data_IF_711620252356
#
_entry.id   IF_711620252356
#
_cell.length_a   1.000
_cell.length_b   1.000
_cell.length_c   1.000
_cell.angle_alpha   90.00
_cell.angle_beta   90.00
_cell.angle_gamma   90.00
#
_symmetry.space_group_name_H-M   'P 1'
#
loop_
_entity.id
_entity.type
_entity.pdbx_description
1 polymer ?
#
# COMPACT_ATOMS: atom_id res chain seq x y z
N UNK A 1 32.69 7.22 0.96
CA UNK A 1 32.29 8.24 -0.28
C UNK A 1 30.88 8.32 -0.42
N UNK A 2 30.20 8.96 0.46
CA UNK A 2 28.66 9.45 -0.31
C UNK A 2 27.35 8.04 0.05
N UNK A 3 26.81 8.02 1.05
CA UNK A 3 25.67 8.91 1.09
C UNK A 3 24.84 8.99 2.50
N UNK A 4 24.55 9.69 3.29
CA UNK A 4 23.81 9.49 4.49
C UNK A 4 22.43 8.88 4.04
N UNK A 5 21.87 7.92 4.82
CA UNK A 5 20.29 7.35 5.05
C UNK A 5 19.86 8.68 6.28
N UNK A 6 19.92 9.45 5.56
CA UNK A 6 19.24 10.74 6.77
C UNK A 6 17.34 10.84 6.69
N UNK A 7 17.38 10.16 7.40
CA UNK A 7 15.57 10.95 8.18
C UNK A 7 14.96 11.34 7.32
N UNK A 8 14.11 10.61 6.14
CA UNK A 8 12.83 10.95 5.61
C UNK A 8 12.31 9.93 5.37
N UNK A 9 11.63 8.87 6.40
CA UNK A 9 11.37 7.82 6.63
C UNK A 9 10.13 7.45 5.54
N UNK A 10 9.04 7.96 5.59
CA UNK A 10 7.82 7.81 4.64
C UNK A 10 8.16 8.05 3.52
N UNK A 11 9.13 8.70 2.73
CA UNK A 11 8.91 9.22 1.26
C UNK A 11 9.93 8.23 0.93
N UNK A 12 10.70 7.63 1.17
CA UNK A 12 11.66 6.16 0.77
C UNK A 12 10.79 5.44 0.83
N UNK A 13 10.16 4.67 1.85
CA UNK A 13 9.40 3.93 1.55
C UNK A 13 7.99 4.03 0.90
N UNK A 14 7.56 4.96 0.38
CA UNK A 14 6.55 5.36 -0.71
C UNK A 14 6.97 5.00 -2.21
N UNK A 15 8.73 5.91 -2.33
CA UNK A 15 9.05 5.34 -3.47
C UNK A 15 9.93 4.01 -3.90
N UNK A 16 10.18 3.63 -2.57
CA UNK A 16 10.38 1.64 -3.09
C UNK A 16 9.41 1.45 -3.34
N UNK A 17 8.02 1.25 -2.65
CA UNK A 17 7.06 0.81 -2.63
C UNK A 17 6.11 1.14 -4.08
N UNK A 18 6.50 2.28 -4.42
CA UNK A 18 6.20 2.78 -5.71
C UNK A 18 6.97 1.90 -7.20
N UNK A 19 8.28 2.29 -7.07
CA UNK A 19 8.98 1.15 -7.71
C UNK A 19 9.00 -0.04 -7.77
N UNK A 20 8.65 -0.89 -6.99
CA UNK A 20 8.51 -1.94 -7.14
C UNK A 20 7.06 -2.36 -7.28
N UNK A 21 6.05 -1.97 -7.37
CA UNK A 21 4.76 -1.94 -7.74
C UNK A 21 5.33 -2.10 -9.56
N UNK A 22 5.17 -1.04 -9.82
CA UNK A 22 5.77 -0.75 -11.27
C UNK A 22 6.50 -1.85 -12.11
N UNK A 23 7.83 -2.34 -11.16
CA UNK A 23 8.74 -3.34 -11.86
C UNK A 23 7.77 -4.54 -11.81
N UNK A 24 6.67 -4.89 -11.15
CA UNK A 24 5.69 -6.22 -10.97
C UNK A 24 4.92 -5.76 -12.16
N UNK A 25 4.17 -4.36 -12.21
CA UNK A 25 3.26 -4.98 -13.13
C UNK A 25 3.76 -5.08 -14.65
N UNK A 26 5.37 -4.17 -15.32
CA UNK A 26 5.90 -4.12 -16.09
C UNK A 26 6.13 -6.18 -16.39
N UNK A 27 6.72 -6.33 -15.55
CA UNK A 27 7.09 -8.08 -15.18
C UNK A 27 5.81 -8.43 -15.93
N UNK A 28 4.74 -8.24 -15.49
CA UNK A 28 3.27 -8.99 -15.50
C UNK A 28 2.98 -9.28 -17.06
N UNK A 29 2.73 -7.37 -17.25
CA UNK A 29 2.89 -6.80 -18.84
C UNK A 29 3.66 -7.93 -19.50
N UNK A 30 5.01 -7.97 -19.81
CA UNK A 30 5.68 -8.95 -20.49
C UNK A 30 5.59 -10.38 -20.39
N UNK A 31 5.28 -10.57 -19.35
CA UNK A 31 5.41 -12.70 -19.48
C UNK A 31 2.99 -12.60 -19.72
N UNK A 32 2.84 -11.17 -20.42
CA UNK A 32 0.94 -11.63 -20.65
C UNK A 32 0.98 -12.75 -21.75
N UNK A 33 2.46 -12.69 -22.43
CA UNK A 33 1.71 -14.33 -23.34
C UNK A 33 1.69 -15.48 -22.67
N UNK A 34 2.64 -15.76 -21.74
CA UNK A 34 2.64 -16.69 -20.87
C UNK A 34 1.31 -17.29 -19.97
N UNK A 35 0.90 -16.11 -19.50
CA UNK A 35 -0.48 -16.34 -18.93
C UNK A 35 -1.77 -16.50 -19.88
N UNK A 36 -1.71 -16.69 -20.99
CA UNK A 36 -2.69 -17.11 -22.10
C UNK A 36 -2.98 -18.96 -22.01
N UNK A 37 -1.51 -19.46 -21.43
CA UNK A 37 -1.36 -20.99 -22.03
C UNK A 37 -2.03 -21.82 -21.21
N UNK A 38 -2.39 -21.03 -20.08
CA UNK A 38 -2.87 -21.84 -18.87
C UNK A 38 -3.34 -20.89 -17.81
N UNK A 39 -4.61 -21.67 -17.51
CA UNK A 39 -6.04 -21.41 -16.46
C UNK A 39 -5.26 -20.79 -14.91
N UNK A 40 -4.24 -21.68 -14.71
CA UNK A 40 -3.40 -21.53 -13.21
C UNK A 40 -2.74 -20.65 -13.43
N UNK A 41 -1.65 -20.22 -14.52
CA UNK A 41 -0.92 -18.75 -14.57
C UNK A 41 -2.01 -17.60 -14.19
N UNK A 42 -3.04 -17.21 -14.92
CA UNK A 42 -3.78 -16.58 -14.78
C UNK A 42 -4.51 -15.78 -13.14
N UNK A 43 -4.72 -17.62 -12.55
CA UNK A 43 -4.80 -17.20 -11.15
C UNK A 43 -3.91 -16.69 -10.29
N UNK A 44 -2.68 -16.90 -10.72
CA UNK A 44 -1.28 -16.44 -10.38
C UNK A 44 -1.06 -15.32 -10.56
N UNK A 45 -1.52 -14.25 -11.59
CA UNK A 45 -1.34 -12.83 -12.12
C UNK A 45 -2.33 -12.38 -11.35
N UNK A 46 -3.21 -12.61 -10.86
CA UNK A 46 -4.26 -11.98 -9.67
C UNK A 46 -3.81 -11.89 -8.47
N UNK A 47 -3.10 -13.12 -7.84
CA UNK A 47 -2.50 -13.36 -6.57
C UNK A 47 -1.39 -11.91 -7.26
N UNK A 48 -0.35 -12.27 -8.51
CA UNK A 48 0.87 -11.27 -7.64
C UNK A 48 0.10 -9.39 -7.84
N UNK A 49 -1.04 -9.23 -8.72
CA UNK A 49 -2.00 -8.66 -8.65
C UNK A 49 -1.87 -8.01 -7.21
N UNK A 50 -2.38 -9.00 -6.25
CA UNK A 50 -2.87 -8.10 -5.04
C UNK A 50 -1.23 -7.92 -4.49
N UNK A 51 -0.28 -7.93 -4.27
CA UNK A 51 0.57 -7.78 -3.99
C UNK A 51 1.19 -6.53 -4.76
N UNK A 52 1.02 -5.80 -5.44
CA UNK A 52 0.52 -4.64 -6.18
C UNK A 52 0.02 -4.08 -5.53
N UNK A 53 -1.16 -4.22 -5.46
CA UNK A 53 -2.16 -3.45 -4.76
C UNK A 53 -1.90 -3.07 -2.95
N UNK A 54 -1.44 -4.28 -2.55
CA UNK A 54 -0.93 -3.74 -0.92
C UNK A 54 0.28 -2.50 -1.35
N UNK A 55 1.32 -2.93 -2.09
CA UNK A 55 2.51 -1.77 -2.21
C UNK A 55 2.08 -0.46 -2.20
N UNK A 56 1.00 -0.36 -3.75
CA UNK A 56 0.24 0.75 -4.18
C UNK A 56 -0.48 1.39 -2.49
N UNK A 57 -1.32 0.40 -2.02
CA UNK A 57 -1.91 1.13 -0.86
C UNK A 57 -1.18 1.43 0.08
N UNK A 58 0.61 0.77 0.55
CA UNK A 58 1.67 1.47 1.11
C UNK A 58 2.44 2.87 0.50
N UNK A 59 2.18 3.27 -0.60
CA UNK A 59 2.72 4.05 -1.35
C UNK A 59 1.74 5.41 -1.27
N UNK A 60 0.78 5.08 -1.28
CA UNK A 60 -0.45 6.08 -1.48
C UNK A 60 -0.81 6.25 -0.13
N UNK A 61 -0.68 5.51 1.14
CA UNK A 61 -0.72 5.83 2.49
C UNK A 61 0.13 6.66 3.05
N UNK A 62 1.65 6.21 2.80
CA UNK A 62 2.58 6.84 2.99
C UNK A 62 2.82 8.49 2.22
N UNK A 63 2.34 8.48 1.11
CA UNK A 63 2.36 9.89 0.20
C UNK A 63 1.16 10.84 1.21
N UNK A 64 0.17 10.29 1.28
CA UNK A 64 -0.86 10.78 1.83
C UNK A 64 -0.39 11.71 3.55
N UNK A 65 0.43 10.86 3.70
CA UNK A 65 0.72 11.42 5.72
C UNK A 65 2.18 12.19 5.20
N UNK A 66 2.79 12.15 4.34
CA UNK A 66 3.54 13.39 3.50
C UNK A 66 2.93 14.29 3.28
N UNK A 67 1.66 14.69 2.76
CA UNK A 67 0.98 15.84 1.94
C UNK A 67 -0.47 16.59 2.75
N UNK A 68 -0.75 15.21 3.91
CA UNK A 68 -1.80 16.03 4.76
C UNK A 68 -1.40 15.84 6.51
N UNK A 69 0.11 15.18 6.62
CA UNK A 69 0.44 15.56 7.67
C UNK A 69 -0.05 13.92 8.67
N UNK A 70 0.24 13.73 9.82
CA UNK A 70 0.41 13.23 10.44
C UNK A 70 -0.54 12.07 11.20
N UNK A 71 -1.65 13.62 11.67
CA UNK A 71 -3.28 13.69 12.36
C UNK A 71 -4.03 13.55 11.02
N UNK A 72 -4.11 12.99 9.57
CA UNK A 72 -4.81 12.57 9.00
C UNK A 72 -4.77 11.11 9.15
N UNK A 73 -5.40 10.72 10.06
CA UNK A 73 -5.57 9.31 10.34
C UNK A 73 -6.49 8.62 8.55
N UNK A 74 -5.84 8.31 8.02
CA UNK A 74 -6.21 7.87 6.54
C UNK A 74 -7.88 7.59 6.19
N UNK A 75 -8.36 8.40 5.69
CA UNK A 75 -9.72 7.57 4.86
C UNK A 75 -9.45 6.56 4.29
N UNK A 76 -9.26 5.81 4.94
CA UNK A 76 -8.87 4.35 4.72
C UNK A 76 -9.97 3.67 3.30
N UNK A 77 -11.23 4.53 3.44
CA UNK A 77 -12.26 3.32 2.43
C UNK A 77 -12.11 4.33 1.08
N UNK A 78 -12.19 5.38 0.97
CA UNK A 78 -11.84 6.06 -0.05
C UNK A 78 -10.25 5.68 -0.97
N UNK A 79 -9.12 5.76 0.21
CA UNK A 79 -7.91 5.77 -0.84
C UNK A 79 -7.70 4.17 -1.72
N UNK A 80 -8.62 3.03 -0.25
CA UNK A 80 -8.31 1.47 -0.43
C UNK A 80 -8.99 1.74 -1.52
N UNK A 81 -10.27 2.30 -2.08
CA UNK A 81 -11.27 2.32 -3.08
C UNK A 81 -10.33 2.30 -4.55
N UNK A 82 -9.90 3.37 -4.33
CA UNK A 82 -9.32 4.40 -5.64
C UNK A 82 -8.23 3.22 -5.71
N UNK A 83 -7.10 2.83 -4.91
CA UNK A 83 -5.98 1.91 -5.32
C UNK A 83 -6.69 0.63 -5.72
N UNK A 84 -7.74 -0.38 -5.55
CA UNK A 84 -8.18 -0.89 -6.12
C UNK A 84 -8.67 -0.88 -7.73
N UNK A 85 -9.36 -0.03 -7.51
CA UNK A 85 -10.13 0.56 -8.96
C UNK A 85 -8.67 0.85 -10.16
N UNK A 86 -7.37 1.35 -9.35
CA UNK A 86 -6.19 1.49 -10.14
C UNK A 86 -5.77 -0.09 -10.87
N UNK A 87 -5.62 -0.87 -9.43
CA UNK A 87 -4.77 -2.08 -9.50
C UNK A 87 -5.71 -3.09 -10.41
N UNK A 88 -6.82 -2.91 -10.45
CA UNK A 88 -8.39 -3.66 -11.11
C UNK A 88 -7.95 -3.50 -12.53
N UNK A 89 -7.69 -2.07 -12.76
CA UNK A 89 -8.11 -1.28 -14.21
C UNK A 89 -6.22 -2.15 -14.65
N UNK A 90 -5.36 -1.99 -14.27
CA UNK A 90 -3.89 -2.30 -14.32
C UNK A 90 -4.08 -3.70 -14.89
N UNK A 91 -4.86 -4.71 -14.04
CA UNK A 91 -4.47 -5.73 -14.52
C UNK A 91 -5.59 -6.68 -15.30
N UNK A 92 -6.72 -5.71 -15.68
CA UNK A 92 -7.60 -5.82 -16.84
C UNK A 92 -6.69 -5.33 -17.86
N UNK A 93 -6.14 -4.43 -18.00
CA UNK A 93 -4.90 -4.60 -19.59
C UNK A 93 -4.51 -5.98 -20.07
N UNK A 94 -3.94 -6.65 -18.51
CA UNK A 94 -2.86 -7.80 -19.00
C UNK A 94 -4.03 -8.94 -19.06
N UNK A 95 -5.07 -9.09 -19.00
CA UNK A 95 -5.77 -10.41 -18.83
C UNK A 95 -7.58 -9.83 -18.07
N UNK A 96 -8.36 -10.02 -18.59
CA UNK A 96 -9.93 -9.70 -17.72
C UNK A 96 -10.19 -10.67 -16.67
N UNK A 97 -9.57 -11.85 -16.91
CA UNK A 97 -10.08 -12.75 -15.56
C UNK A 97 -8.84 -12.27 -14.51
N UNK A 98 -7.62 -12.18 -14.89
CA UNK A 98 -6.92 -11.37 -13.92
C UNK A 98 -7.88 -10.34 -13.12
N UNK A 99 -8.16 -9.53 -13.88
CA UNK A 99 -9.06 -8.24 -13.47
C UNK A 99 -10.30 -8.75 -11.88
N UNK A 100 -10.92 -9.49 -12.35
CA UNK A 100 -11.75 -10.59 -11.19
C UNK A 100 -11.07 -11.10 -10.08
N UNK A 101 -9.76 -11.99 -10.28
CA UNK A 101 -9.32 -12.45 -9.56
C UNK A 101 -8.55 -11.32 -8.62
N UNK A 102 -8.14 -10.63 -9.22
CA UNK A 102 -7.16 -9.53 -8.30
C UNK A 102 -8.36 -8.60 -7.34
N UNK A 103 -9.36 -8.64 -7.95
CA UNK A 103 -9.95 -8.17 -6.64
C UNK A 103 -10.63 -9.09 -5.62
N UNK A 104 -11.23 -10.15 -5.69
CA UNK A 104 -11.42 -10.96 -4.93
C UNK A 104 -10.06 -11.61 -3.67
N UNK A 105 -8.96 -11.30 -4.63
CA UNK A 105 -7.86 -11.74 -3.56
C UNK A 105 -7.12 -10.62 -2.79
N UNK A 106 -7.79 -9.05 -3.44
CA UNK A 106 -6.87 -7.64 -2.69
C UNK A 106 -8.48 -7.43 -1.19
N UNK A 107 -10.16 -8.05 -1.87
CA UNK A 107 -10.71 -7.98 -0.57
C UNK A 107 -10.47 -9.01 0.25
N UNK A 108 -9.66 -10.28 0.23
CA UNK A 108 -9.33 -11.10 1.05
C UNK A 108 -7.90 -10.55 1.66
N UNK A 109 -7.60 -9.93 1.20
CA UNK A 109 -6.05 -9.37 1.91
C UNK A 109 -6.58 -7.92 2.72
N UNK A 110 -7.22 -7.22 2.18
CA UNK A 110 -7.98 -5.95 3.17
C UNK A 110 -8.67 -6.84 4.47
N UNK A 111 -9.57 -7.66 3.90
CA UNK A 111 -9.90 -8.37 5.10
C UNK A 111 -9.35 -8.56 6.21
N UNK A 112 -8.19 -9.26 5.81
CA UNK A 112 -7.45 -9.27 7.02
C UNK A 112 -6.20 -7.99 7.42
N UNK A 113 -6.33 -7.24 6.50
CA UNK A 113 -5.73 -5.76 7.31
C UNK A 113 -6.06 -4.97 8.25
N UNK A 114 -7.95 -5.08 7.77
CA UNK A 114 -9.34 -4.94 8.74
C UNK A 114 -9.29 -5.47 9.73
N UNK A 115 -9.06 -6.78 9.73
CA UNK A 115 -9.40 -7.63 10.97
C UNK A 115 -7.85 -7.35 11.60
N UNK A 116 -6.69 -7.31 11.92
CA UNK A 116 -5.90 -6.72 12.23
C UNK A 116 -5.73 -5.45 12.64
N UNK A 117 -6.25 -4.33 12.33
CA UNK A 117 -6.67 -2.95 12.37
C UNK A 117 -7.49 -2.89 13.24
N UNK A 118 -8.80 -4.14 13.48
CA UNK A 118 -9.52 -4.24 14.75
C UNK A 118 -8.96 -4.75 16.04
N UNK A 119 -8.15 -5.32 16.06
CA UNK A 119 -7.36 -6.19 17.25
C UNK A 119 -6.32 -4.83 17.14
N UNK A 120 -5.45 -4.20 16.97
CA UNK A 120 -4.71 -3.42 17.64
C UNK A 120 -5.52 -1.97 17.78
N UNK A 121 -5.94 -1.42 16.98
CA UNK A 121 -7.26 0.22 17.21
C UNK A 121 -8.29 -0.14 17.98
N UNK A 122 -8.32 -1.64 18.07
CA UNK A 122 -9.59 -1.31 19.19
C UNK A 122 -9.39 -1.40 20.68
N UNK A 123 -7.76 -2.03 21.01
CA UNK A 123 -7.05 -1.56 22.31
C UNK A 123 -7.07 0.08 22.25
N UNK A 124 -7.30 0.65 23.40
CA UNK A 124 -7.49 2.40 23.20
C UNK A 124 -5.65 2.41 22.43
N UNK A 125 -5.11 2.94 21.53
CA UNK A 125 -3.96 3.12 21.57
C UNK A 125 -4.06 4.59 21.81
N UNK A 126 -3.30 5.00 22.92
CA UNK A 126 -3.33 6.33 23.64
C UNK A 126 -2.64 7.22 22.41
N UNK A 127 -3.38 7.95 21.77
CA UNK A 127 -2.99 9.29 20.52
C UNK A 127 -1.61 9.59 21.42
N UNK A 128 0.06 8.86 21.02
CA UNK A 128 0.81 10.18 21.31
C UNK A 128 0.94 11.39 20.98
N UNK A 129 0.19 12.12 21.70
CA UNK A 129 0.78 13.50 21.91
C UNK A 129 2.02 13.90 22.13
N UNK A 130 2.12 14.30 20.49
CA UNK A 130 3.31 15.18 20.41
C UNK A 130 4.34 16.01 21.38
N UNK A 131 5.54 15.45 21.57
CA UNK A 131 6.51 16.34 22.71
C UNK A 131 6.06 17.55 22.74
N UNK A 132 5.60 18.73 22.78
CA UNK A 132 5.97 19.84 22.99
C UNK A 132 7.05 20.27 24.00
N UNK A 133 7.94 20.79 23.29
CA UNK A 133 8.81 21.50 23.52
C UNK A 133 7.94 22.60 24.41
N UNK A 134 8.50 22.63 25.79
CA UNK A 134 8.08 23.27 26.61
C UNK A 134 9.42 24.00 27.73
N UNK A 135 9.93 24.77 26.77
CA UNK A 135 10.98 25.55 27.23
C UNK A 135 11.24 25.71 29.04
N UNK A 136 12.40 25.61 29.46
CA UNK A 136 12.15 25.94 31.00
C UNK A 136 12.29 26.98 31.74
N UNK A 137 12.16 26.41 33.30
CA UNK A 137 12.56 27.13 34.29
C UNK A 137 12.19 26.78 35.95
N UNK A 138 13.32 26.53 36.70
CA UNK A 138 14.26 26.85 37.25
C UNK A 138 13.67 27.04 38.97
N UNK A 139 14.08 26.18 39.94
CA UNK A 139 14.19 26.31 41.08
C UNK A 139 12.78 26.58 42.15
N UNK A 140 12.98 25.69 43.34
CA UNK A 140 13.31 25.99 44.29
C UNK A 140 13.56 24.88 45.36
#
# INVERSE_FOLDING_TARGET
>A
MSKSISTKSPLISAIISGILSFVIFATLRFYAHWFNTSQINTLFGGYLFSWMFILSLTCVSNAETLVFGADFQAKLVPEILLCLIMTASAAGVVHRVCATTSIFFSLVGLYFINRISSKYYNSPVVVEDLPLRKSGKKNK
#
